data_IF_149708436493
#
_entry.id   IF_149708436493
#
_cell.length_a   1.000
_cell.length_b   1.000
_cell.length_c   1.000
_cell.angle_alpha   90.00
_cell.angle_beta   90.00
_cell.angle_gamma   90.00
#
_symmetry.space_group_name_H-M   'P 1'
#
loop_
_entity.id
_entity.type
_entity.pdbx_description
1 polymer ?
#
# COMPACT_ATOMS: atom_id res chain seq x y z
N UNK A 1 -12.23 17.34 -26.53
CA UNK A 1 -11.02 16.18 -25.36
C UNK A 1 -11.77 15.04 -24.55
N UNK A 2 -12.33 14.22 -24.88
CA UNK A 2 -12.74 12.92 -24.36
C UNK A 2 -11.82 12.35 -23.78
N UNK A 3 -10.75 12.57 -22.70
CA UNK A 3 -9.58 12.48 -22.30
C UNK A 3 -9.14 11.35 -22.42
N UNK A 4 -7.98 11.42 -22.27
CA UNK A 4 -7.15 9.82 -21.89
C UNK A 4 -7.25 8.86 -21.39
N UNK A 5 -8.34 8.61 -20.40
CA UNK A 5 -8.56 7.78 -19.59
C UNK A 5 -9.96 6.96 -20.02
N UNK A 6 -10.78 7.57 -21.08
CA UNK A 6 -11.39 7.03 -21.75
C UNK A 6 -11.18 6.67 -22.78
N UNK A 7 -10.05 6.64 -23.62
CA UNK A 7 -9.32 5.82 -24.27
C UNK A 7 -8.70 4.63 -23.79
N UNK A 8 -8.05 4.63 -22.70
CA UNK A 8 -7.53 3.67 -22.12
C UNK A 8 -8.25 2.96 -21.38
N UNK A 9 -9.77 2.85 -20.84
CA UNK A 9 -10.87 2.15 -20.35
C UNK A 9 -10.93 1.49 -21.71
N UNK A 10 -11.39 1.56 -23.07
CA UNK A 10 -11.65 1.16 -23.89
C UNK A 10 -10.83 -0.02 -24.14
N UNK A 11 -9.26 0.26 -24.57
CA UNK A 11 -8.47 -0.19 -24.78
C UNK A 11 -7.87 -1.40 -23.66
N UNK A 12 -8.17 -1.37 -22.65
CA UNK A 12 -8.40 -2.36 -21.49
C UNK A 12 -9.54 -3.19 -21.29
N UNK A 13 -10.83 -3.04 -22.14
CA UNK A 13 -11.88 -3.69 -22.08
C UNK A 13 -12.66 -3.17 -20.60
N UNK A 14 -12.57 -2.35 -19.84
CA UNK A 14 -13.24 -1.73 -18.92
C UNK A 14 -14.37 -0.87 -19.31
N UNK A 15 -14.82 -1.45 -18.11
CA UNK A 15 -16.73 -0.61 -18.53
C UNK A 15 -16.91 0.71 -17.68
N UNK A 16 -16.13 1.05 -16.44
CA UNK A 16 -15.75 2.03 -15.43
C UNK A 16 -14.67 2.07 -14.81
N UNK A 17 -14.26 3.66 -14.54
CA UNK A 17 -13.33 3.68 -13.77
C UNK A 17 -14.40 4.70 -12.38
N UNK A 18 -13.34 4.21 -11.22
CA UNK A 18 -14.04 5.02 -9.82
C UNK A 18 -12.71 6.06 -9.51
N UNK A 19 -12.55 6.83 -9.36
CA UNK A 19 -11.78 8.02 -8.92
C UNK A 19 -12.05 8.67 -7.62
N UNK A 20 -11.29 8.26 -6.78
CA UNK A 20 -11.61 9.03 -5.36
C UNK A 20 -11.18 10.88 -5.02
N UNK A 21 -10.22 10.37 -5.82
CA UNK A 21 -9.15 11.99 -5.30
C UNK A 21 -8.54 12.31 -3.71
N UNK A 22 -8.95 11.14 -3.44
CA UNK A 22 -8.96 11.22 -2.16
C UNK A 22 -7.12 11.46 -1.77
N UNK A 23 -6.36 13.02 -0.92
CA UNK A 23 -5.87 13.41 -1.05
C UNK A 23 -4.44 12.03 0.38
N UNK A 24 -3.16 12.51 0.04
CA UNK A 24 -2.38 11.57 0.92
C UNK A 24 -2.37 11.85 2.43
N UNK A 25 -2.34 10.92 3.25
CA UNK A 25 -2.58 11.66 4.69
C UNK A 25 -1.18 10.59 5.13
N UNK A 26 -0.45 11.18 6.28
CA UNK A 26 0.38 10.28 6.96
C UNK A 26 0.73 11.14 8.55
N UNK A 27 0.70 10.22 9.72
CA UNK A 27 0.91 10.88 11.05
C UNK A 27 0.45 12.02 11.46
N UNK A 28 -1.21 11.96 11.32
CA UNK A 28 -1.77 12.82 11.29
C UNK A 28 -1.75 14.24 10.36
N UNK A 29 -0.25 14.05 9.11
CA UNK A 29 -0.67 14.97 8.47
C UNK A 29 -1.19 14.98 7.61
N UNK A 30 -2.28 15.77 7.01
CA UNK A 30 -2.92 15.93 5.49
C UNK A 30 -2.15 16.08 4.38
N UNK A 31 -2.27 15.94 2.98
CA UNK A 31 -1.93 16.28 1.30
C UNK A 31 -0.30 16.03 1.83
N UNK A 32 0.79 15.35 2.79
CA UNK A 32 1.80 14.36 2.72
C UNK A 32 1.85 13.39 2.31
N UNK A 33 2.88 13.12 1.01
CA UNK A 33 3.39 12.08 0.51
C UNK A 33 4.28 11.54 1.86
N UNK A 34 4.59 10.33 2.17
CA UNK A 34 5.84 10.09 3.06
C UNK A 34 6.86 9.41 2.32
N UNK A 35 8.03 9.65 2.37
CA UNK A 35 9.59 8.75 1.62
C UNK A 35 9.13 7.34 2.01
N UNK A 36 10.15 6.46 1.99
CA UNK A 36 9.92 5.11 2.26
C UNK A 36 10.72 4.84 3.62
N UNK A 37 11.58 5.96 3.65
CA UNK A 37 12.51 6.40 5.15
C UNK A 37 11.61 6.43 6.87
N UNK A 38 10.99 7.73 5.84
CA UNK A 38 9.91 8.36 6.63
C UNK A 38 8.77 7.29 7.37
N UNK A 39 8.03 6.46 6.51
CA UNK A 39 7.24 5.19 6.49
C UNK A 39 8.33 3.89 7.63
N UNK A 40 9.37 3.51 6.96
CA UNK A 40 10.15 3.01 8.16
C UNK A 40 10.37 3.10 9.50
N UNK A 41 10.76 4.69 9.52
CA UNK A 41 11.13 5.07 10.70
C UNK A 41 9.76 5.12 12.09
N UNK A 42 8.40 5.38 10.96
CA UNK A 42 7.21 5.94 11.37
C UNK A 42 7.03 4.42 12.23
N UNK A 43 7.23 3.54 11.45
CA UNK A 43 6.59 2.05 12.05
C UNK A 43 7.81 1.54 12.88
N UNK A 44 8.74 1.99 12.78
CA UNK A 44 9.98 1.08 13.67
C UNK A 44 9.62 1.81 15.07
N UNK A 45 9.05 3.18 15.27
CA UNK A 45 8.79 3.42 16.47
C UNK A 45 6.98 3.47 17.06
N UNK A 46 6.73 2.47 16.32
CA UNK A 46 5.21 2.05 16.92
C UNK A 46 5.19 0.80 18.28
N UNK A 47 4.69 1.11 18.64
CA UNK A 47 4.29 0.01 20.22
C UNK A 47 2.98 -0.87 20.44
N UNK A 48 3.31 -1.67 21.45
CA UNK A 48 1.55 -2.34 21.78
C UNK A 48 1.01 -2.89 20.53
N UNK A 49 -0.20 -2.75 20.62
CA UNK A 49 -1.08 -3.23 19.68
C UNK A 49 -1.02 -2.56 18.63
N UNK A 50 -0.73 -1.09 18.21
CA UNK A 50 -0.54 -0.49 16.64
C UNK A 50 0.47 -0.89 16.49
N UNK A 51 1.43 -1.54 16.84
CA UNK A 51 3.52 -2.13 15.82
C UNK A 51 1.79 -3.49 14.84
N UNK A 52 1.89 -4.12 15.97
CA UNK A 52 1.39 -5.58 16.02
C UNK A 52 0.41 -5.46 14.64
N UNK A 53 -0.92 -5.12 14.50
CA UNK A 53 -1.48 -4.34 13.64
C UNK A 53 -1.15 -4.20 12.41
N UNK A 54 -0.34 -3.05 12.48
CA UNK A 54 0.64 -2.08 11.06
C UNK A 54 1.56 -3.37 10.63
N UNK A 55 1.94 -4.73 11.33
CA UNK A 55 2.77 -5.47 11.19
C UNK A 55 2.10 -6.57 10.23
N UNK A 56 1.22 -6.95 11.32
CA UNK A 56 -0.03 -8.18 10.54
C UNK A 56 -0.59 -7.25 9.17
N UNK A 57 -1.12 -6.05 9.27
CA UNK A 57 -1.58 -5.53 7.78
C UNK A 57 -0.41 -5.72 6.60
N UNK A 58 0.76 -5.21 7.24
CA UNK A 58 1.75 -5.62 6.13
C UNK A 58 2.55 -7.00 5.76
N UNK A 59 2.34 -7.74 6.63
CA UNK A 59 2.63 -9.11 6.13
C UNK A 59 1.75 -9.60 5.26
N UNK A 60 0.54 -9.28 5.26
CA UNK A 60 -0.82 -9.96 4.62
C UNK A 60 -0.61 -9.66 2.90
N UNK A 61 -0.04 -8.45 2.98
CA UNK A 61 0.21 -7.66 1.75
C UNK A 61 0.47 -8.81 0.21
N UNK A 62 -0.01 -8.97 -0.74
CA UNK A 62 0.44 -9.87 -1.77
C UNK A 62 1.57 -9.88 -2.19
N UNK A 63 2.68 -10.43 -2.36
CA UNK A 63 4.26 -10.86 -2.43
C UNK A 63 4.64 -9.44 -4.17
N UNK A 64 3.30 -9.38 -5.26
CA UNK A 64 3.57 -8.86 -6.04
C UNK A 64 2.85 -7.42 -5.93
N UNK A 65 2.41 -6.54 -4.89
CA UNK A 65 2.23 -5.46 -4.31
C UNK A 65 3.86 -5.25 -3.91
N UNK A 66 5.10 -5.25 -4.90
CA UNK A 66 6.26 -4.47 -4.60
C UNK A 66 7.00 -3.31 -4.84
N UNK A 67 6.80 -2.48 -3.77
CA UNK A 67 7.05 -0.93 -4.27
C UNK A 67 8.59 -0.62 -2.96
N UNK A 68 8.85 0.22 -3.17
CA UNK A 68 10.01 0.76 -2.67
C UNK A 68 9.67 0.65 -1.07
N UNK A 69 8.75 0.69 -0.43
CA UNK A 69 8.04 1.18 0.99
C UNK A 69 8.58 -0.15 0.95
N UNK A 70 7.77 -1.23 0.63
CA UNK A 70 7.66 -2.38 0.87
C UNK A 70 9.05 -3.41 0.87
N UNK A 71 10.25 -2.91 0.44
CA UNK A 71 11.61 -3.53 -0.08
C UNK A 71 12.11 -3.01 1.23
N UNK A 72 11.93 -1.98 1.44
CA UNK A 72 12.53 -0.76 2.66
C UNK A 72 12.45 -1.42 4.37
N UNK A 73 10.86 -1.50 4.13
CA UNK A 73 9.89 -2.16 5.37
C UNK A 73 11.18 -3.61 5.65
N UNK A 74 10.73 -4.59 4.58
CA UNK A 74 11.64 -5.82 4.94
C UNK A 74 12.77 -5.89 5.26
N UNK A 75 13.47 -5.04 4.69
CA UNK A 75 14.80 -4.70 4.77
C UNK A 75 15.27 -4.40 6.34
N UNK A 76 14.58 -3.44 6.77
CA UNK A 76 15.18 -2.88 8.11
C UNK A 76 14.09 -3.12 9.11
N UNK A 77 12.72 -3.95 8.85
CA UNK A 77 11.72 -4.34 10.20
C UNK A 77 11.65 -5.75 10.42
N UNK A 78 12.71 -6.38 9.06
CA UNK A 78 12.10 -7.86 8.80
C UNK A 78 10.68 -8.18 8.55
N UNK A 79 9.70 -7.51 8.52
CA UNK A 79 8.27 -7.70 7.95
C UNK A 79 7.89 -8.12 6.83
N UNK A 80 8.71 -10.03 6.47
CA UNK A 80 8.42 -10.01 4.82
C UNK A 80 6.71 -10.71 4.95
N UNK A 81 6.06 -10.86 3.80
CA UNK A 81 4.75 -10.97 3.22
C UNK A 81 5.01 -12.44 3.99
N UNK A 82 3.71 -12.83 4.81
CA UNK A 82 3.46 -14.38 4.77
C UNK A 82 3.38 -15.37 3.46
N UNK A 83 3.37 -16.11 3.55
CA UNK A 83 3.25 -17.46 2.02
C UNK A 83 1.98 -17.57 1.38
N UNK A 84 1.01 -17.31 2.56
CA UNK A 84 -0.37 -17.31 2.16
C UNK A 84 -0.78 -15.87 1.61
N UNK A 85 -0.50 -14.76 1.79
CA UNK A 85 -0.94 -13.48 1.52
C UNK A 85 -0.94 -13.07 0.20
N UNK A 86 -0.57 -13.88 -0.83
CA UNK A 86 -1.17 -13.75 -2.44
C UNK A 86 -2.98 -14.70 -2.42
N UNK A 87 -3.30 -15.58 -1.13
CA UNK A 87 -4.46 -16.56 -1.18
C UNK A 87 -5.67 -15.35 -0.87
N UNK A 88 -6.43 -14.64 -2.23
CA UNK A 88 -7.68 -14.06 -1.61
C UNK A 88 -8.44 -15.54 -1.82
N UNK A 89 -9.30 -15.46 -0.46
CA UNK A 89 -9.91 -16.99 -0.13
C UNK A 89 -11.48 -16.27 -0.50
N UNK A 90 -12.06 -16.43 -1.64
CA UNK A 90 -13.54 -16.23 -2.14
C UNK A 90 -13.78 -17.03 -1.51
N UNK A 91 -14.75 -16.62 -0.72
CA UNK A 91 -15.40 -17.88 0.67
C UNK A 91 -16.92 -17.70 -0.25
#
# INVERSE_FOLDING_TARGET
>A
MTSLIGGWLRERHIDAAVWTAVPPKFAGRGGHMPSAEEVVAFLAGLEGERRQAAEFYLRRTPPHIDTRYRRLVEARLGWRPLRDAAVTRMR
#
